data_IF_748848863415
#
_entry.id   IF_748848863415
#
_cell.length_a   1.000
_cell.length_b   1.000
_cell.length_c   1.000
_cell.angle_alpha   90.00
_cell.angle_beta   90.00
_cell.angle_gamma   90.00
#
_symmetry.space_group_name_H-M   'P 1'
#
loop_
_entity.id
_entity.type
_entity.pdbx_description
1 polymer ?
#
# COMPACT_ATOMS: atom_id res chain seq x y z
N UNK A 1 9.07 7.86 -24.74
CA UNK A 1 7.85 7.33 -23.92
C UNK A 1 7.20 8.31 -24.23
N UNK A 2 5.73 8.20 -24.87
CA UNK A 2 4.98 9.23 -24.90
C UNK A 2 4.11 9.76 -23.46
N UNK A 3 4.25 10.73 -23.61
CA UNK A 3 3.33 11.72 -22.52
C UNK A 3 2.32 11.42 -21.57
N UNK A 4 0.92 10.45 -22.48
CA UNK A 4 0.26 9.73 -22.06
C UNK A 4 0.37 8.54 -21.31
N UNK A 5 1.26 8.04 -21.20
CA UNK A 5 1.39 6.42 -20.69
C UNK A 5 2.14 6.92 -19.47
N UNK A 6 3.36 8.31 -19.35
CA UNK A 6 3.78 8.67 -17.89
C UNK A 6 2.47 9.24 -17.16
N UNK A 7 1.26 9.56 -17.45
CA UNK A 7 0.05 10.04 -16.92
C UNK A 7 -0.30 8.65 -16.40
N UNK A 8 -0.48 7.49 -17.20
CA UNK A 8 -1.39 6.29 -17.02
C UNK A 8 -0.33 5.68 -15.79
N UNK A 9 0.93 5.29 -15.71
CA UNK A 9 1.66 4.39 -15.15
C UNK A 9 1.63 5.64 -13.70
N UNK A 10 1.56 6.56 -13.41
CA UNK A 10 1.78 7.71 -12.80
C UNK A 10 0.60 7.53 -11.64
N UNK A 11 -0.90 7.50 -12.27
CA UNK A 11 -2.18 6.99 -11.75
C UNK A 11 -1.92 5.71 -11.49
N UNK A 12 -1.73 4.41 -11.69
CA UNK A 12 -1.66 3.30 -11.19
C UNK A 12 -0.90 3.59 -9.95
N UNK A 13 0.60 4.16 -10.22
CA UNK A 13 1.19 4.19 -8.28
C UNK A 13 0.14 4.72 -7.27
N UNK A 14 -0.54 5.87 -7.76
CA UNK A 14 -1.52 6.75 -6.99
C UNK A 14 -2.27 5.51 -6.17
N UNK A 15 -2.92 4.74 -7.43
CA UNK A 15 -4.02 3.92 -6.84
C UNK A 15 -3.72 3.03 -5.94
N UNK A 16 -2.09 2.13 -6.29
CA UNK A 16 -1.47 1.13 -5.65
C UNK A 16 -1.40 1.53 -4.19
N UNK A 17 -1.16 2.81 -3.99
CA UNK A 17 -0.42 3.61 -2.66
C UNK A 17 -2.30 3.63 -1.60
N UNK A 18 -3.18 3.86 -2.34
CA UNK A 18 -4.36 4.29 -1.98
C UNK A 18 -5.08 2.81 -1.46
N UNK A 19 -4.83 1.65 -2.16
CA UNK A 19 -5.61 0.70 -1.60
C UNK A 19 -4.14 0.29 -0.55
N UNK A 20 -2.89 0.35 -0.57
CA UNK A 20 -2.39 0.14 0.89
C UNK A 20 -2.47 1.02 1.80
N UNK A 21 -2.71 2.08 1.62
CA UNK A 21 -3.57 3.20 2.92
C UNK A 21 -4.81 2.51 3.25
N UNK A 22 -5.76 1.94 2.91
CA UNK A 22 -7.21 1.79 3.14
C UNK A 22 -6.92 0.33 3.96
N UNK A 23 -5.51 -0.34 3.42
CA UNK A 23 -5.46 -1.76 3.97
C UNK A 23 -5.17 -1.80 5.56
N UNK A 24 -4.24 -0.29 5.52
CA UNK A 24 -3.84 -0.42 7.49
C UNK A 24 -5.02 0.57 7.57
N UNK A 25 -5.65 1.14 6.93
CA UNK A 25 -6.81 1.48 8.05
C UNK A 25 -7.94 0.69 8.26
N UNK A 26 -8.39 -0.49 7.65
CA UNK A 26 -8.62 -1.40 7.87
C UNK A 26 -8.35 -2.35 9.54
N UNK A 27 -6.91 -2.49 9.09
CA UNK A 27 -6.21 -3.62 10.16
C UNK A 27 -6.34 -2.41 11.48
N UNK A 28 -5.94 -1.28 11.56
CA UNK A 28 -6.17 -0.26 12.57
C UNK A 28 -7.83 -0.56 13.53
N UNK A 29 -8.77 0.23 12.31
CA UNK A 29 -10.02 -0.06 12.99
C UNK A 29 -10.37 -1.38 13.31
N UNK A 30 -9.98 -2.79 13.08
CA UNK A 30 -10.20 -4.18 13.46
C UNK A 30 -9.79 -3.78 14.90
N UNK A 31 -8.17 -3.39 15.55
CA UNK A 31 -7.20 -3.25 16.58
C UNK A 31 -8.09 -2.49 17.38
N UNK A 32 -9.22 -1.82 17.13
CA UNK A 32 -9.72 -0.69 17.93
C UNK A 32 -11.69 -1.40 18.60
N UNK A 33 -11.46 -2.47 17.69
CA UNK A 33 -12.37 -3.37 17.99
C UNK A 33 -12.73 -4.70 18.79
N UNK A 34 -11.36 -5.17 18.80
CA UNK A 34 -10.86 -6.69 19.05
C UNK A 34 -9.41 -6.35 19.83
N UNK A 35 -9.60 -6.93 21.40
CA UNK A 35 -8.35 -6.38 22.18
C UNK A 35 -7.46 -7.59 21.60
N UNK A 36 -7.81 -9.31 21.55
CA UNK A 36 -6.23 -9.90 21.10
C UNK A 36 -6.52 -10.02 19.59
N UNK A 37 -5.15 -10.05 19.58
CA UNK A 37 -4.59 -10.73 18.44
C UNK A 37 -4.72 -11.76 17.10
N UNK A 38 -5.51 -12.61 18.06
CA UNK A 38 -5.47 -13.86 17.10
C UNK A 38 -7.79 -13.42 16.63
N UNK A 39 -8.23 -13.18 17.59
CA UNK A 39 -9.35 -12.83 17.07
C UNK A 39 -9.87 -10.93 16.46
N UNK A 40 -8.60 -10.27 16.54
CA UNK A 40 -8.73 -9.08 15.66
C UNK A 40 -8.33 -9.76 13.98
N UNK A 41 -7.13 -10.78 13.72
CA UNK A 41 -6.69 -11.09 12.66
C UNK A 41 -7.76 -11.80 12.01
N UNK A 42 -8.58 -12.88 13.18
CA UNK A 42 -9.52 -13.67 12.10
C UNK A 42 -10.88 -12.43 11.16
N UNK A 43 -11.32 -10.91 12.43
CA UNK A 43 -12.17 -10.23 11.76
C UNK A 43 -11.57 -9.77 10.55
N UNK A 44 -10.29 -9.26 10.73
CA UNK A 44 -9.85 -9.00 9.33
C UNK A 44 -10.00 -9.17 8.48
N UNK A 45 -9.02 -10.83 8.35
CA UNK A 45 -9.18 -11.36 6.99
C UNK A 45 -11.14 -11.64 6.63
N UNK A 46 -11.56 -11.91 7.63
CA UNK A 46 -12.77 -12.44 7.61
C UNK A 46 -13.69 -10.56 6.71
N UNK A 47 -13.15 -9.92 6.21
CA UNK A 47 -13.52 -8.66 5.46
C UNK A 47 -12.96 -9.37 4.25
N UNK A 48 -12.52 -10.16 3.64
CA UNK A 48 -11.80 -10.36 2.47
C UNK A 48 -12.39 -12.11 1.68
N UNK A 49 -12.17 -12.22 0.96
CA UNK A 49 -13.05 -13.53 0.20
C UNK A 49 -11.67 -14.37 0.12
N UNK A 50 -12.70 -15.78 0.81
CA UNK A 50 -11.78 -17.16 1.23
C UNK A 50 -10.31 -17.20 0.55
N UNK A 51 -10.15 -17.00 -1.03
CA UNK A 51 -9.11 -17.35 -1.80
C UNK A 51 -7.85 -16.26 -1.83
N UNK A 52 -8.15 -15.05 -0.52
CA UNK A 52 -6.88 -14.03 -0.59
C UNK A 52 -7.49 -13.68 1.01
N UNK A 53 -7.90 -14.70 1.75
CA UNK A 53 -8.00 -14.54 3.15
C UNK A 53 -7.10 -14.94 3.82
N UNK A 54 -5.15 -14.71 3.67
CA UNK A 54 -4.03 -15.19 4.04
C UNK A 54 -3.89 -14.03 4.28
N UNK A 55 -3.39 -14.03 5.90
CA UNK A 55 -2.40 -12.57 6.13
C UNK A 55 -0.68 -12.52 5.40
N UNK A 56 -0.38 -13.74 5.33
CA UNK A 56 0.74 -13.46 4.87
C UNK A 56 0.47 -13.34 3.42
N UNK A 57 -0.39 -13.99 2.42
CA UNK A 57 -0.22 -13.34 1.25
C UNK A 57 -1.07 -12.01 0.81
N UNK A 58 -2.14 -11.62 1.74
CA UNK A 58 -2.50 -10.34 1.86
C UNK A 58 -1.07 -8.91 1.66
N UNK A 59 -0.68 -9.31 3.09
CA UNK A 59 0.96 -8.68 3.54
C UNK A 59 1.87 -8.16 2.33
N UNK A 60 2.25 -9.48 1.41
CA UNK A 60 2.91 -10.00 0.45
C UNK A 60 2.45 -8.95 -0.72
N UNK A 61 1.39 -9.45 -0.90
CA UNK A 61 0.63 -7.84 -1.63
C UNK A 61 0.92 -6.87 -1.58
N UNK A 62 0.82 -6.63 -0.44
CA UNK A 62 0.36 -4.99 -0.04
C UNK A 62 2.59 -4.44 -0.14
N UNK A 63 3.40 -5.40 0.12
CA UNK A 63 4.51 -4.50 0.11
C UNK A 63 4.71 -4.94 -1.61
N UNK A 64 4.22 -5.68 -2.67
CA UNK A 64 4.42 -5.80 -4.12
C UNK A 64 3.93 -4.37 -4.44
N UNK A 65 2.60 -4.25 -3.66
CA UNK A 65 1.82 -2.64 -4.15
C UNK A 65 2.64 -1.50 -3.92
N UNK A 66 3.27 -1.36 -2.62
CA UNK A 66 3.90 -0.29 -1.85
C UNK A 66 4.88 0.24 -2.88
N UNK A 67 6.05 -1.65 -2.75
CA UNK A 67 7.23 -1.34 -3.63
C UNK A 67 7.17 -1.11 -4.93
N UNK A 68 5.80 -1.63 -5.68
CA UNK A 68 5.94 -0.52 -7.23
C UNK A 68 5.64 0.74 -7.30
N UNK A 69 4.61 1.25 -6.23
CA UNK A 69 4.65 2.87 -6.05
C UNK A 69 6.25 3.62 -5.33
N UNK A 70 6.50 3.44 -4.92
CA UNK A 70 7.66 3.35 -4.61
C UNK A 70 8.51 3.95 -5.82
N UNK A 71 8.75 3.02 -6.45
CA UNK A 71 10.02 2.50 -7.82
C UNK A 71 8.83 3.66 -8.63
N UNK A 72 7.76 3.83 -9.02
CA UNK A 72 6.73 4.73 -9.78
C UNK A 72 7.36 5.75 -9.53
N UNK A 73 6.92 6.36 -8.15
CA UNK A 73 7.21 7.70 -7.88
C UNK A 73 8.54 8.14 -7.93
N UNK A 74 9.58 7.05 -7.59
CA UNK A 74 11.15 7.54 -7.54
C UNK A 74 11.30 7.94 -9.17
N UNK A 75 10.87 7.51 -9.89
CA UNK A 75 10.75 7.60 -11.21
C UNK A 75 10.32 9.60 -11.75
N UNK A 76 9.39 9.73 -11.14
CA UNK A 76 8.44 10.46 -11.62
C UNK A 76 8.85 12.12 -10.94
N UNK A 77 9.87 11.99 -9.55
CA UNK A 77 10.75 12.84 -8.45
C UNK A 77 11.41 13.58 -9.66
N UNK A 78 11.51 13.41 -10.61
CA UNK A 78 12.70 14.51 -11.57
C UNK A 78 11.71 15.03 -12.68
N UNK A 79 10.87 14.82 -12.74
CA UNK A 79 9.78 15.38 -13.82
C UNK A 79 9.52 17.23 -12.95
N UNK A 80 9.59 18.48 -13.53
CA UNK A 80 9.79 19.45 -12.93
C UNK A 80 8.01 19.98 -12.00
N UNK A 81 6.98 19.36 -12.48
CA UNK A 81 6.08 19.75 -12.58
C UNK A 81 5.00 18.93 -10.89
N UNK A 82 5.49 17.53 -11.26
CA UNK A 82 5.25 16.62 -10.02
C UNK A 82 6.52 16.43 -9.08
N UNK A 83 7.49 16.68 -9.09
CA UNK A 83 8.70 16.84 -8.48
C UNK A 83 8.19 16.39 -6.93
N UNK A 84 7.84 17.48 -6.34
CA UNK A 84 7.28 17.61 -4.59
C UNK A 84 6.10 17.05 -4.68
N UNK A 85 5.03 16.58 -5.04
CA UNK A 85 4.22 15.36 -4.58
C UNK A 85 4.93 13.90 -4.74
N UNK A 86 5.28 13.59 -5.96
CA UNK A 86 6.03 12.62 -6.23
C UNK A 86 6.75 12.26 -4.76
N UNK A 87 7.85 13.35 -4.58
CA UNK A 87 8.76 12.92 -3.17
C UNK A 87 8.13 12.99 -2.40
N UNK A 88 6.53 13.23 -1.82
CA UNK A 88 6.40 13.16 -0.73
C UNK A 88 5.37 12.03 -0.86
N UNK A 89 4.74 11.24 -1.95
CA UNK A 89 4.30 10.29 -2.06
C UNK A 89 5.09 8.52 -1.71
N UNK A 90 6.34 9.03 -2.50
CA UNK A 90 7.85 8.07 -2.23
C UNK A 90 7.48 7.86 -1.04
N UNK A 91 7.64 8.87 0.04
CA UNK A 91 8.21 8.75 1.19
C UNK A 91 7.04 7.78 2.50
N UNK A 92 5.78 8.76 1.81
CA UNK A 92 4.73 7.45 2.55
C UNK A 92 4.72 6.17 2.05
N UNK A 93 4.85 6.15 0.70
CA UNK A 93 4.67 4.34 -0.17
C UNK A 93 6.29 3.77 0.80
N UNK A 94 7.05 4.22 1.00
CA UNK A 94 8.30 3.69 1.70
C UNK A 94 7.63 3.26 3.12
N UNK A 95 7.63 4.70 3.56
CA UNK A 95 7.01 4.08 5.19
C UNK A 95 5.82 2.77 5.63
N UNK A 96 5.08 2.85 4.42
CA UNK A 96 3.97 1.84 4.04
C UNK A 96 4.38 0.43 4.05
N UNK A 97 5.16 0.42 2.83
CA UNK A 97 6.33 -0.44 2.45
C UNK A 97 6.72 -1.32 3.81
N UNK A 98 7.87 -0.19 4.78
CA UNK A 98 8.60 -0.68 5.35
C UNK A 98 7.87 -1.29 6.91
N UNK A 99 6.49 -1.01 6.81
CA UNK A 99 5.53 -1.48 8.03
C UNK A 99 5.35 -2.52 7.28
N UNK A 100 4.60 -2.99 6.06
CA UNK A 100 4.04 -3.59 6.27
C UNK A 100 5.31 -5.18 6.38
N UNK A 101 6.68 -4.69 5.82
CA UNK A 101 7.74 -5.78 5.77
C UNK A 101 7.74 -5.82 7.95
N UNK A 102 7.89 -4.96 8.40
CA UNK A 102 8.19 -5.62 9.50
C UNK A 102 6.72 -6.14 10.65
N UNK A 103 5.74 -6.12 9.81
CA UNK A 103 4.34 -6.11 10.55
C UNK A 103 4.36 -7.49 9.43
N UNK A 104 5.20 -8.30 9.22
CA UNK A 104 5.04 -9.45 8.66
C UNK A 104 3.75 -10.53 9.62
N UNK A 105 2.78 -10.20 9.39
CA UNK A 105 1.70 -10.87 9.81
C UNK A 105 1.62 -12.21 9.71
#
# INVERSE_FOLDING_TARGET
MNFRYKSVIYIVGVVLLIISILNKIWWIYMCTKYTEFEETKTAYLSLFPKFIANAFFLTSMDIIASGIAVIIFLKFKNAGYLKSTSKVLMIISSILCGWSIFSLM
#
